data_IF_549994476315
#
_entry.id   IF_549994476315
#
_cell.length_a   1.000
_cell.length_b   1.000
_cell.length_c   1.000
_cell.angle_alpha   90.00
_cell.angle_beta   90.00
_cell.angle_gamma   90.00
#
_symmetry.space_group_name_H-M   'P 1'
#
loop_
_entity.id
_entity.type
_entity.pdbx_description
1 polymer ?
#
# COMPACT_ATOMS: atom_id res chain seq x y z
N UNK A 1 4.00 -16.64 -10.34
CA UNK A 1 5.20 -15.78 -9.90
C UNK A 1 4.83 -14.38 -10.39
N UNK A 2 4.93 -14.02 -11.51
CA UNK A 2 5.16 -12.85 -12.36
C UNK A 2 3.86 -12.12 -11.65
N UNK A 3 2.33 -12.54 -11.29
CA UNK A 3 1.40 -11.75 -10.94
C UNK A 3 1.31 -11.24 -9.69
N UNK A 4 2.41 -12.19 -9.23
CA UNK A 4 2.47 -12.14 -7.40
C UNK A 4 3.52 -10.70 -7.29
N UNK A 5 4.63 -10.49 -8.30
CA UNK A 5 5.72 -9.55 -7.93
C UNK A 5 4.57 -8.35 -8.51
N UNK A 6 4.24 -8.62 -9.44
CA UNK A 6 3.14 -6.99 -9.60
C UNK A 6 2.49 -6.68 -9.07
N UNK A 7 1.72 -7.10 -8.20
CA UNK A 7 0.43 -7.52 -6.83
C UNK A 7 0.92 -6.70 -5.76
N UNK A 8 2.26 -7.42 -5.51
CA UNK A 8 3.34 -6.53 -4.31
C UNK A 8 3.80 -5.45 -4.35
N UNK A 9 4.25 -4.85 -5.86
CA UNK A 9 4.41 -4.00 -5.73
C UNK A 9 3.66 -2.66 -5.60
N UNK A 10 2.38 -3.07 -6.77
CA UNK A 10 1.00 -2.32 -6.56
C UNK A 10 0.67 -2.30 -5.07
N UNK A 11 0.22 -3.21 -4.06
CA UNK A 11 0.13 -2.91 -3.04
C UNK A 11 1.44 -2.02 -2.20
N UNK A 12 2.35 -2.23 -2.50
CA UNK A 12 3.19 -1.63 -1.88
C UNK A 12 3.13 0.08 -2.22
N UNK A 13 3.29 0.08 -3.15
CA UNK A 13 3.02 1.55 -4.13
C UNK A 13 1.41 2.46 -3.39
N UNK A 14 0.91 1.73 -2.59
CA UNK A 14 -0.17 2.17 -2.29
C UNK A 14 0.52 2.66 -0.35
N UNK A 15 1.20 1.81 -0.20
CA UNK A 15 0.94 2.20 2.12
C UNK A 15 1.65 3.92 1.92
N UNK A 16 2.45 4.51 1.55
CA UNK A 16 3.38 5.97 1.38
C UNK A 16 2.80 7.10 0.84
N UNK A 17 2.33 7.71 1.46
CA UNK A 17 2.04 9.14 0.83
C UNK A 17 3.18 9.41 -0.75
N UNK A 18 4.25 9.42 -0.76
CA UNK A 18 5.07 9.66 -1.48
C UNK A 18 4.84 8.12 -2.89
N UNK A 19 4.42 7.29 -2.64
CA UNK A 19 4.26 5.98 -3.04
C UNK A 19 3.49 6.15 -4.80
N UNK A 20 2.24 7.39 -4.54
CA UNK A 20 1.87 7.20 -5.74
C UNK A 20 1.18 9.12 -6.04
N UNK A 21 0.53 9.20 -7.06
CA UNK A 21 0.49 10.55 -7.47
C UNK A 21 -1.07 10.97 -6.62
N UNK A 22 -2.14 10.25 -6.21
CA UNK A 22 -3.55 10.21 -5.77
C UNK A 22 -3.14 10.19 -3.95
N UNK A 23 -1.93 9.75 -3.62
CA UNK A 23 -1.68 10.00 -2.41
C UNK A 23 -1.38 11.28 -1.65
N UNK A 24 -0.56 11.72 -2.87
CA UNK A 24 0.02 12.79 -2.62
C UNK A 24 -0.78 14.37 -2.66
N UNK A 25 -1.82 14.19 -3.17
CA UNK A 25 -2.77 14.70 -3.55
C UNK A 25 -3.63 14.71 -2.63
N UNK A 26 -4.19 13.96 -2.16
CA UNK A 26 -4.96 13.69 -1.34
C UNK A 26 -4.39 14.42 0.52
N UNK A 27 -3.06 13.92 0.27
CA UNK A 27 -2.61 14.03 1.55
C UNK A 27 -2.07 15.78 1.68
N UNK A 28 -2.08 16.74 1.04
CA UNK A 28 -1.73 18.17 0.81
C UNK A 28 -2.95 18.62 0.74
N UNK A 29 -4.35 17.97 0.58
CA UNK A 29 -6.04 18.49 0.63
C UNK A 29 -6.45 18.08 1.96
N UNK A 30 -5.77 17.17 2.80
CA UNK A 30 -6.32 16.91 4.02
C UNK A 30 -5.49 16.90 5.31
N UNK A 31 -3.82 17.90 4.25
CA UNK A 31 -3.22 18.23 5.39
C UNK A 31 -2.43 17.24 6.22
N UNK A 32 -2.48 16.35 5.77
CA UNK A 32 -1.72 14.95 6.37
C UNK A 32 -0.36 14.56 6.63
N UNK A 33 0.70 14.78 7.46
CA UNK A 33 1.70 14.34 7.54
C UNK A 33 1.98 12.73 6.97
N UNK A 34 3.21 12.71 6.14
CA UNK A 34 3.72 11.18 5.91
C UNK A 34 4.00 10.07 7.19
N UNK A 35 4.50 11.05 8.29
CA UNK A 35 4.32 10.24 9.21
C UNK A 35 2.93 9.58 9.55
N UNK A 36 2.03 10.18 9.55
CA UNK A 36 0.66 9.79 10.49
C UNK A 36 0.24 8.70 9.20
N UNK A 37 0.22 8.92 8.10
CA UNK A 37 -0.71 8.07 6.97
C UNK A 37 0.71 6.90 7.22
N UNK A 38 1.83 6.86 7.54
CA UNK A 38 2.81 5.58 7.27
C UNK A 38 2.03 4.84 8.63
N UNK A 39 1.80 5.28 9.78
CA UNK A 39 1.56 4.77 10.59
C UNK A 39 0.12 3.73 10.59
N UNK A 40 -0.14 4.01 9.61
CA UNK A 40 -1.77 3.34 9.02
C UNK A 40 -1.73 2.83 7.87
N UNK A 41 -1.38 3.42 6.66
CA UNK A 41 -0.95 2.82 5.65
C UNK A 41 0.12 1.39 5.34
N UNK A 42 0.90 1.50 6.10
CA UNK A 42 1.77 0.63 5.85
C UNK A 42 1.51 -0.70 6.82
N UNK A 43 0.83 -0.47 8.28
CA UNK A 43 0.56 -1.63 8.53
C UNK A 43 -0.90 -2.36 7.54
N UNK A 44 -1.77 -1.31 7.59
CA UNK A 44 -2.94 -1.86 6.09
C UNK A 44 -2.49 -2.29 4.99
N UNK A 45 -1.32 -2.04 4.49
CA UNK A 45 -1.05 -2.42 3.15
C UNK A 45 0.02 -4.13 3.60
N UNK A 46 0.29 -4.20 4.59
CA UNK A 46 0.98 -5.33 5.12
C UNK A 46 0.14 -6.47 5.32
N UNK A 47 -1.05 -5.93 5.89
CA UNK A 47 -2.23 -6.95 5.83
C UNK A 47 -2.78 -7.55 4.72
N UNK A 48 -2.90 -6.31 3.54
CA UNK A 48 -3.58 -6.82 2.69
C UNK A 48 -2.73 -7.70 1.59
N UNK A 49 -1.37 -7.58 2.04
CA UNK A 49 -0.37 -8.13 0.98
C UNK A 49 -0.18 -9.62 1.40
N UNK A 50 -0.34 -9.53 2.69
CA UNK A 50 -0.16 -10.81 3.40
C UNK A 50 -1.58 -12.31 3.32
N UNK A 51 -2.57 -11.33 3.28
CA UNK A 51 -4.31 -11.70 2.47
C UNK A 51 -3.83 -12.29 1.27
N UNK A 52 -3.58 -11.30 0.41
CA UNK A 52 -3.36 -11.88 -1.21
C UNK A 52 -2.39 -12.89 -1.55
N UNK A 53 -1.43 -12.82 -0.96
CA UNK A 53 -0.22 -13.74 -0.94
C UNK A 53 -0.93 -15.41 -0.45
N UNK A 54 -1.88 -15.23 0.83
CA UNK A 54 -2.22 -16.56 0.97
C UNK A 54 -3.42 -16.56 -0.18
N UNK A 55 -3.85 -16.28 -0.52
CA UNK A 55 -5.31 -16.31 -2.10
C UNK A 55 -4.54 -16.45 -2.50
N UNK A 56 -3.08 -16.25 -3.21
CA UNK A 56 -2.35 -16.55 -4.28
C UNK A 56 -1.61 -17.86 -4.56
N UNK A 57 -1.41 -18.53 -3.18
CA UNK A 57 -0.29 -19.62 -3.04
C UNK A 57 -1.34 -20.25 -2.63
N UNK A 58 -2.17 -20.77 -1.66
CA UNK A 58 -2.94 -21.24 -1.35
C UNK A 58 -4.35 -21.85 -1.68
N UNK A 59 -4.84 -20.98 -2.19
CA UNK A 59 -6.18 -20.88 -2.44
C UNK A 59 -6.08 -21.31 -4.35
#
# INVERSE_FOLDING_TARGET
QVTAIIMGLLISGGMLIPGNIPNIVSASKLKISSKEWAAWGVPLGLIVMVFFFIILFFL
#
